data_IF_461290100586
#
_entry.id   IF_461290100586
#
_cell.length_a   1.000
_cell.length_b   1.000
_cell.length_c   1.000
_cell.angle_alpha   90.00
_cell.angle_beta   90.00
_cell.angle_gamma   90.00
#
_symmetry.space_group_name_H-M   'P 1'
#
loop_
_entity.id
_entity.type
_entity.pdbx_description
1 polymer ?
#
# COMPACT_ATOMS: atom_id res chain seq x y z
N UNK A 1 10.85 -28.55 -17.31
CA UNK A 1 10.42 -27.55 -17.40
C UNK A 1 10.92 -26.82 -16.03
N UNK A 2 12.46 -25.47 -16.71
CA UNK A 2 13.09 -24.21 -15.67
C UNK A 2 11.82 -24.05 -15.53
N UNK A 3 11.79 -23.60 -13.94
CA UNK A 3 11.07 -22.87 -13.56
C UNK A 3 11.08 -21.42 -13.95
N UNK A 4 10.07 -21.05 -14.53
CA UNK A 4 9.94 -19.84 -15.00
C UNK A 4 10.48 -18.45 -14.00
N UNK A 5 11.75 -17.47 -14.38
CA UNK A 5 11.81 -16.42 -13.51
C UNK A 5 10.60 -16.20 -12.87
N UNK A 6 10.58 -15.98 -11.27
CA UNK A 6 9.34 -15.27 -10.47
C UNK A 6 8.74 -14.04 -11.32
N UNK A 7 7.81 -13.66 -11.56
CA UNK A 7 7.21 -12.58 -11.99
C UNK A 7 7.70 -11.59 -10.64
N UNK A 8 7.96 -10.27 -10.92
CA UNK A 8 8.18 -9.31 -10.39
C UNK A 8 7.63 -7.78 -10.89
N UNK A 9 7.52 -6.75 -9.89
CA UNK A 9 7.48 -5.33 -10.14
C UNK A 9 8.11 -4.63 -10.31
N UNK A 10 8.63 -4.10 -11.67
CA UNK A 10 9.47 -3.38 -12.42
C UNK A 10 10.06 -2.22 -11.97
N UNK A 11 8.94 -1.63 -11.61
CA UNK A 11 8.81 0.04 -11.01
C UNK A 11 7.63 0.82 -11.12
N UNK A 12 7.59 1.96 -11.01
CA UNK A 12 6.67 2.90 -11.45
C UNK A 12 6.78 4.13 -12.06
N UNK A 13 5.74 4.56 -12.33
CA UNK A 13 5.49 5.57 -13.11
C UNK A 13 4.44 6.69 -12.14
N UNK A 14 4.65 7.67 -11.97
CA UNK A 14 3.74 8.58 -10.99
C UNK A 14 3.09 9.75 -12.07
N UNK A 15 2.14 9.86 -12.36
CA UNK A 15 1.35 10.92 -12.63
C UNK A 15 0.46 12.03 -11.78
N UNK A 16 0.90 13.12 -11.85
CA UNK A 16 -0.30 14.43 -11.60
C UNK A 16 -1.38 14.94 -12.31
N UNK A 17 -2.86 15.06 -12.24
CA UNK A 17 -3.55 15.50 -12.90
C UNK A 17 -2.88 17.52 -12.95
N UNK A 18 -2.96 17.88 -13.56
CA UNK A 18 -2.57 19.02 -14.28
C UNK A 18 -3.92 19.67 -14.73
N UNK A 19 -4.87 20.01 -13.44
CA UNK A 19 -6.20 20.86 -13.91
C UNK A 19 -6.35 21.64 -14.98
N UNK A 20 -5.62 22.95 -14.88
CA UNK A 20 -5.42 24.22 -16.11
C UNK A 20 -5.52 23.68 -17.31
N UNK A 21 -4.47 22.69 -17.73
CA UNK A 21 -4.37 22.35 -18.71
C UNK A 21 -4.73 20.84 -19.25
N UNK A 22 -5.48 20.38 -18.03
CA UNK A 22 -6.17 19.06 -18.15
C UNK A 22 -5.52 18.14 -18.94
N UNK A 23 -4.13 17.55 -18.46
CA UNK A 23 -3.21 16.45 -18.73
C UNK A 23 -2.36 15.94 -17.54
N UNK A 24 -2.54 14.76 -18.05
CA UNK A 24 -1.75 13.76 -16.88
C UNK A 24 -0.11 14.13 -17.35
N UNK A 25 0.30 14.79 -16.08
CA UNK A 25 1.68 14.58 -16.12
C UNK A 25 2.65 14.20 -15.03
N UNK A 26 3.63 13.17 -15.71
CA UNK A 26 4.89 12.51 -14.53
C UNK A 26 5.62 13.13 -13.53
N UNK A 27 5.69 13.03 -12.76
CA UNK A 27 6.46 13.57 -11.51
C UNK A 27 7.47 12.47 -11.22
N UNK A 28 8.29 12.97 -11.01
CA UNK A 28 9.54 12.32 -10.16
C UNK A 28 9.71 12.11 -9.14
N UNK A 29 8.58 12.73 -8.50
CA UNK A 29 9.33 12.74 -6.57
C UNK A 29 7.58 12.87 -6.50
N UNK A 30 7.91 12.15 -4.95
CA UNK A 30 6.00 12.53 -4.40
C UNK A 30 6.35 13.90 -3.82
N UNK A 31 5.05 14.66 -3.20
CA UNK A 31 5.11 16.01 -2.44
C UNK A 31 5.57 16.04 -1.15
N UNK A 32 6.31 16.94 -1.04
CA UNK A 32 6.68 17.33 0.51
C UNK A 32 7.38 15.79 1.32
N UNK A 33 6.86 15.48 2.50
CA UNK A 33 7.16 14.14 3.42
C UNK A 33 6.01 13.05 3.08
N UNK A 34 6.06 12.54 2.00
CA UNK A 34 4.63 11.78 1.82
C UNK A 34 5.10 10.47 1.59
N UNK A 35 4.57 9.52 1.91
CA UNK A 35 4.20 8.21 0.96
C UNK A 35 3.26 7.39 0.49
N UNK A 36 3.24 6.61 -0.36
CA UNK A 36 1.85 6.33 -0.84
C UNK A 36 1.58 5.04 -0.49
N UNK A 37 0.68 4.30 -0.30
CA UNK A 37 0.20 2.63 -0.29
C UNK A 37 -0.52 2.33 -1.69
N UNK A 38 -0.17 1.55 -2.58
CA UNK A 38 -1.24 0.66 -3.08
C UNK A 38 -1.21 -0.40 -3.89
N UNK A 39 -2.45 -0.81 -4.28
CA UNK A 39 -2.95 -2.27 -4.25
C UNK A 39 -3.53 -2.04 -6.12
N UNK A 40 -3.53 -2.87 -6.45
CA UNK A 40 -4.90 -3.15 -7.06
C UNK A 40 -6.03 -2.56 -7.33
N UNK A 41 -6.41 -2.58 -6.19
CA UNK A 41 -8.24 -2.30 -5.87
C UNK A 41 -7.98 -0.21 -5.13
N UNK A 42 -6.81 -0.14 -4.54
CA UNK A 42 -7.11 1.10 -3.79
C UNK A 42 -5.33 1.59 -3.60
N UNK A 43 -5.51 2.85 -3.19
CA UNK A 43 -4.41 3.92 -3.13
C UNK A 43 -4.54 4.73 -1.57
N UNK A 44 -3.42 5.06 -0.47
CA UNK A 44 -3.93 5.73 0.03
C UNK A 44 -1.89 6.39 0.26
N UNK A 45 -2.58 7.86 0.85
CA UNK A 45 -1.06 8.29 0.94
C UNK A 45 -0.89 8.76 2.28
N UNK A 46 0.06 8.89 3.18
CA UNK A 46 0.40 8.76 4.72
C UNK A 46 1.45 9.80 4.31
N UNK A 47 1.37 10.81 5.22
CA UNK A 47 2.59 11.62 5.68
C UNK A 47 3.70 10.42 6.32
N UNK A 48 5.19 10.53 5.90
CA UNK A 48 6.25 9.28 6.40
C UNK A 48 6.69 9.80 7.40
N UNK A 49 6.82 11.17 8.11
CA UNK A 49 7.39 11.29 9.58
C UNK A 49 6.42 11.40 10.53
N UNK A 50 4.77 11.42 10.16
CA UNK A 50 4.02 11.07 11.37
C UNK A 50 3.88 9.09 11.22
N UNK A 51 4.32 8.60 10.59
CA UNK A 51 3.74 7.02 10.05
C UNK A 51 4.95 6.16 10.25
N UNK A 52 5.67 5.66 11.60
CA UNK A 52 6.73 4.96 11.71
C UNK A 52 7.26 3.53 10.78
N UNK A 53 8.33 3.85 10.34
CA UNK A 53 9.16 2.79 9.35
C UNK A 53 8.16 2.99 8.12
N UNK A 54 7.44 4.46 7.76
CA UNK A 54 7.73 4.89 6.20
C UNK A 54 8.96 5.45 5.85
N UNK A 55 9.04 5.65 4.56
CA UNK A 55 10.19 6.62 4.06
C UNK A 55 9.14 7.60 3.22
N UNK A 56 9.51 8.91 3.13
CA UNK A 56 9.08 9.87 1.87
C UNK A 56 9.32 9.55 0.65
N UNK A 57 9.08 9.79 0.26
CA UNK A 57 9.19 9.38 -1.88
C UNK A 57 9.03 7.88 -2.20
N UNK A 58 8.42 7.00 -1.18
CA UNK A 58 8.86 5.45 -1.55
C UNK A 58 6.81 5.11 -1.77
N UNK A 59 7.04 4.46 -2.61
CA UNK A 59 5.55 3.46 -2.76
C UNK A 59 5.41 1.94 -1.93
N UNK A 60 4.64 2.02 -1.34
CA UNK A 60 4.54 0.34 -0.78
C UNK A 60 3.26 0.23 -1.61
N UNK A 61 3.69 -0.87 -1.91
CA UNK A 61 2.67 -2.35 -2.94
C UNK A 61 2.60 -3.26 -2.69
N UNK A 62 1.38 -3.91 -2.90
CA UNK A 62 0.98 -5.19 -3.25
C UNK A 62 0.28 -5.30 -4.32
N UNK A 63 1.13 -6.15 -5.49
CA UNK A 63 0.31 -7.08 -6.28
C UNK A 63 0.10 -8.46 -6.51
N UNK A 64 -0.92 -8.32 -7.04
CA UNK A 64 -1.09 -10.16 -7.82
C UNK A 64 -0.11 -10.45 -9.44
N UNK A 65 0.97 -11.21 -9.40
CA UNK A 65 1.63 -11.54 -10.32
C UNK A 65 0.72 -13.13 -10.64
N UNK A 66 -0.50 -13.09 -10.27
CA UNK A 66 -1.14 -14.26 -11.23
C UNK A 66 -2.56 -14.14 -10.99
N UNK A 67 -3.32 -13.36 -11.68
CA UNK A 67 -5.25 -13.38 -11.45
C UNK A 67 -5.43 -14.93 -11.25
N UNK A 68 -4.75 -15.69 -11.33
CA UNK A 68 -5.67 -17.29 -10.89
C UNK A 68 -4.88 -17.70 -9.86
N UNK A 69 -4.07 -17.03 -8.92
CA UNK A 69 -3.49 -17.49 -7.59
C UNK A 69 -3.44 -16.64 -6.85
N UNK A 70 -4.83 -16.14 -6.15
CA UNK A 70 -4.68 -15.42 -4.45
C UNK A 70 -3.06 -15.93 -3.82
N UNK A 71 -2.52 -17.25 -4.03
CA UNK A 71 -0.88 -17.40 -3.19
C UNK A 71 0.20 -16.44 -3.75
N UNK A 72 -0.07 -16.03 -4.63
CA UNK A 72 0.84 -15.60 -5.60
C UNK A 72 1.23 -13.94 -5.21
N UNK A 73 0.60 -13.10 -4.66
CA UNK A 73 0.60 -11.97 -4.09
C UNK A 73 1.86 -11.33 -3.58
N UNK A 74 2.55 -10.41 -3.85
CA UNK A 74 3.83 -10.14 -3.78
C UNK A 74 3.56 -8.89 -2.68
N UNK A 75 4.39 -8.58 -2.28
CA UNK A 75 4.51 -6.72 -1.43
C UNK A 75 5.60 -6.17 -1.68
N UNK A 76 6.19 -4.94 -1.76
CA UNK A 76 7.21 -4.52 -2.02
C UNK A 76 7.30 -3.17 -1.52
N UNK A 77 8.59 -2.44 -1.59
CA UNK A 77 8.80 -0.68 -1.48
C UNK A 77 9.63 -0.54 -2.94
N UNK A 78 9.27 0.63 -3.39
CA UNK A 78 9.68 1.21 -4.42
C UNK A 78 10.15 2.67 -4.18
N UNK A 79 11.21 2.82 -4.29
CA UNK A 79 11.98 3.91 -4.41
C UNK A 79 11.49 5.43 -5.87
N UNK A 80 11.01 6.69 -5.28
CA UNK A 80 11.07 7.14 -6.72
C UNK A 80 12.13 7.99 -6.76
N UNK A 81 13.24 7.99 -5.28
CA UNK A 81 14.29 8.95 -5.35
C UNK A 81 15.61 7.98 -6.56
N UNK A 82 15.41 6.01 -5.90
CA UNK A 82 16.36 5.37 -6.95
C UNK A 82 16.15 4.64 -7.71
N UNK A 83 14.89 5.45 -8.39
CA UNK A 83 14.22 4.63 -9.04
C UNK A 83 14.03 2.88 -9.24
N UNK A 84 14.13 2.26 -7.98
CA UNK A 84 14.10 1.00 -8.12
C UNK A 84 13.18 -0.15 -6.87
N UNK A 85 12.83 -0.94 -6.95
CA UNK A 85 12.24 -1.59 -6.00
C UNK A 85 12.99 -2.20 -4.76
N UNK A 86 13.05 -1.25 -4.25
CA UNK A 86 14.49 -1.87 -2.82
C UNK A 86 14.00 -3.19 -2.11
N UNK A 87 12.72 -3.63 -2.07
CA UNK A 87 12.59 -5.24 -1.95
C UNK A 87 11.71 -5.84 -2.23
N UNK A 88 11.10 -6.81 -2.64
CA UNK A 88 9.91 -7.67 -2.70
C UNK A 88 10.02 -8.95 -2.23
N UNK A 89 8.46 -9.54 -1.49
CA UNK A 89 8.83 -10.76 -0.85
C UNK A 89 7.20 -10.92 -1.04
N UNK A 90 6.73 -12.00 -0.99
CA UNK A 90 5.23 -13.00 -1.20
C UNK A 90 4.90 -12.32 0.22
N UNK A 91 3.55 -12.47 -0.11
CA UNK A 91 2.24 -12.28 0.76
C UNK A 91 1.73 -13.58 1.28
N UNK A 92 2.43 -13.78 2.47
CA UNK A 92 2.18 -15.03 3.12
C UNK A 92 3.69 -15.74 3.01
N UNK A 93 4.13 -16.59 4.06
CA UNK A 93 4.40 -17.17 4.22
C UNK A 93 3.30 -18.78 4.27
N UNK A 94 4.18 -20.29 4.56
CA UNK A 94 3.30 -21.50 4.91
C UNK A 94 1.55 -20.62 5.62
N UNK A 95 0.96 -21.71 4.82
CA UNK A 95 -0.45 -21.89 5.45
C UNK A 95 -0.23 -21.57 6.66
N UNK A 96 -0.53 -20.90 7.97
CA UNK A 96 -1.23 -21.18 9.01
C UNK A 96 0.11 -20.41 10.18
N UNK A 97 0.98 -19.54 9.77
CA UNK A 97 2.49 -19.03 10.29
C UNK A 97 2.16 -17.47 10.12
N UNK A 98 1.63 -16.74 9.79
CA UNK A 98 1.55 -15.45 10.30
C UNK A 98 0.50 -14.79 10.82
N UNK A 99 0.67 -14.32 12.08
CA UNK A 99 -0.30 -12.53 11.86
C UNK A 99 -0.21 -11.64 11.51
N UNK A 100 -1.14 -11.82 10.57
CA UNK A 100 -1.01 -11.46 9.21
C UNK A 100 0.24 -10.06 8.92
N UNK A 101 0.68 -10.07 7.12
CA UNK A 101 1.27 -8.79 7.18
C UNK A 101 0.36 -7.44 7.47
N UNK A 102 0.68 -6.56 8.65
CA UNK A 102 -0.22 -6.16 9.22
C UNK A 102 -0.27 -4.34 8.47
N UNK A 103 -1.23 -4.70 7.63
CA UNK A 103 -1.23 -3.02 6.99
C UNK A 103 -2.33 -2.41 7.72
N UNK A 104 -1.48 -1.43 8.39
CA UNK A 104 -2.44 -0.35 9.12
C UNK A 104 -3.73 0.12 9.04
N UNK A 105 -4.79 -0.60 9.22
CA UNK A 105 -6.29 0.25 8.82
C UNK A 105 -5.76 1.51 9.52
N UNK A 106 -6.23 2.57 8.91
CA UNK A 106 -6.29 3.80 9.67
C UNK A 106 -7.35 3.80 10.64
N UNK A 107 -6.71 3.82 11.82
CA UNK A 107 -8.35 3.49 12.83
C UNK A 107 -9.05 5.03 12.70
N UNK A 108 -10.31 4.72 12.34
CA UNK A 108 -11.32 6.02 12.85
C UNK A 108 -11.10 6.19 14.36
N UNK A 109 -10.21 7.31 14.85
CA UNK A 109 -9.84 7.31 16.02
C UNK A 109 -11.14 7.81 16.95
N UNK A 110 -11.34 7.13 17.92
CA UNK A 110 -12.08 7.40 19.04
C UNK A 110 -10.70 8.16 19.87
N UNK A 111 -10.95 9.07 20.06
CA UNK A 111 -10.43 10.20 20.70
C UNK A 111 -10.30 9.25 22.68
N UNK A 112 -9.24 10.00 23.08
CA UNK A 112 -8.96 9.80 24.20
C UNK A 112 -10.31 10.09 25.46
N UNK A 113 -11.19 9.54 25.03
CA UNK A 113 -11.99 10.00 26.21
C UNK A 113 -11.97 9.01 27.81
N UNK A 114 -11.91 9.83 28.84
CA UNK A 114 -11.56 9.27 29.83
C UNK A 114 -12.63 7.82 30.27
N UNK A 115 -12.04 6.84 30.60
CA UNK A 115 -12.44 6.35 31.95
C UNK A 115 -14.16 5.60 31.60
N UNK A 116 -14.41 4.52 31.13
CA UNK A 116 -15.66 3.85 31.44
C UNK A 116 -16.11 2.80 29.89
N UNK A 117 -16.23 1.70 30.94
CA UNK A 117 -17.04 0.35 30.81
C UNK A 117 -18.00 0.87 29.67
N UNK A 118 -18.29 -0.18 28.62
CA UNK A 118 -19.22 -0.62 27.96
C UNK A 118 -18.97 -1.86 26.89
N UNK A 119 -19.94 -2.57 26.50
CA UNK A 119 -19.81 -3.79 25.97
C UNK A 119 -19.95 -3.23 24.01
N UNK A 120 -18.58 -4.89 23.22
CA UNK A 120 -18.94 -4.41 21.74
C UNK A 120 -20.00 -4.50 21.98
N UNK A 121 -20.61 -4.24 20.47
CA UNK A 121 -21.40 -4.69 19.43
C UNK A 121 -21.55 -3.39 18.25
N UNK A 122 -20.06 -3.51 17.34
CA UNK A 122 -20.14 -2.95 16.06
C UNK A 122 -20.87 -3.65 14.74
N UNK A 123 -22.05 -2.90 14.58
CA UNK A 123 -22.80 -3.65 13.10
C UNK A 123 -21.83 -2.93 11.99
N UNK A 124 -21.45 -3.63 11.09
CA UNK A 124 -20.72 -3.34 9.69
C UNK A 124 -21.30 -2.23 8.65
N UNK A 125 -20.25 -1.46 8.09
CA UNK A 125 -20.99 -1.09 6.69
C UNK A 125 -19.84 -1.39 5.43
N UNK A 126 -20.45 -1.83 4.37
CA UNK A 126 -20.02 -1.28 3.16
C UNK A 126 -19.22 -0.27 2.32
N UNK A 127 -18.32 -0.62 1.54
CA UNK A 127 -18.09 0.42 1.27
C UNK A 127 -18.14 0.39 -0.23
N UNK A 128 -18.95 1.15 -1.12
CA UNK A 128 -18.46 1.04 -2.43
C UNK A 128 -17.91 1.95 -3.18
N UNK A 129 -17.23 2.24 -4.31
CA UNK A 129 -16.43 2.98 -4.76
C UNK A 129 -16.20 2.74 -6.53
N UNK A 130 -16.62 4.10 -6.78
CA UNK A 130 -16.60 4.59 -8.59
C UNK A 130 -15.20 4.22 -8.63
#
# INVERSE_FOLDING_TARGET
QEPGCPKSVGGFEVYTLDVKVTRWVKVERLADDRARFVSEQSSLAVRASETPGCRANCIYFVSELDKHSYSNSIWGVYSMEEQKVLFQRPVGGSPGKYKAGRWFFPGVGASPARSGNCAKHGKKRKFQML
#
